data_IF_796122044459
#
_entry.id   IF_796122044459
#
_cell.length_a   1.000
_cell.length_b   1.000
_cell.length_c   1.000
_cell.angle_alpha   90.00
_cell.angle_beta   90.00
_cell.angle_gamma   90.00
#
_symmetry.space_group_name_H-M   'P 1'
#
loop_
_entity.id
_entity.type
_entity.pdbx_description
1 polymer ?
#
# COMPACT_ATOMS: atom_id res chain seq x y z
N UNK A 1 -22.96 17.20 -11.87
CA UNK A 1 -23.17 16.63 -11.29
C UNK A 1 -22.73 15.12 -10.92
N UNK A 2 -22.99 14.07 -12.07
CA UNK A 2 -23.16 12.61 -11.66
C UNK A 2 -21.26 12.28 -11.19
N UNK A 3 -20.63 13.13 -11.59
CA UNK A 3 -19.37 13.08 -10.90
C UNK A 3 -18.82 13.61 -9.47
N UNK A 4 -19.63 13.93 -8.92
CA UNK A 4 -19.85 14.69 -7.51
C UNK A 4 -19.64 13.57 -6.66
N UNK A 5 -18.43 13.37 -5.67
CA UNK A 5 -18.15 12.25 -4.99
C UNK A 5 -19.05 12.57 -3.53
N UNK A 6 -19.67 11.68 -3.06
CA UNK A 6 -19.91 12.12 -1.72
C UNK A 6 -19.54 10.80 -0.44
N UNK A 7 -18.63 10.28 -0.54
CA UNK A 7 -17.82 8.69 -0.44
C UNK A 7 -16.36 10.08 0.10
N UNK A 8 -16.01 10.02 1.42
CA UNK A 8 -14.23 9.96 1.52
C UNK A 8 -13.68 8.85 1.32
N UNK A 9 -12.49 8.78 0.71
CA UNK A 9 -11.52 7.66 0.55
C UNK A 9 -10.55 7.98 2.23
N UNK A 10 -10.75 7.01 2.95
CA UNK A 10 -9.47 7.30 4.10
C UNK A 10 -8.30 6.43 3.90
N UNK A 11 -7.16 6.89 4.10
CA UNK A 11 -6.20 6.17 3.52
C UNK A 11 -5.36 5.96 5.24
N UNK A 12 -4.94 4.92 5.22
CA UNK A 12 -3.87 4.45 6.16
C UNK A 12 -3.02 5.52 6.38
N UNK A 13 -2.42 5.88 7.69
CA UNK A 13 -1.67 6.59 8.19
C UNK A 13 -0.20 5.81 8.27
N UNK A 14 0.85 6.25 8.77
CA UNK A 14 2.08 5.86 9.56
C UNK A 14 1.21 5.11 10.82
N UNK A 15 0.37 6.40 11.41
CA UNK A 15 0.62 5.69 12.90
C UNK A 15 0.07 4.12 12.58
N UNK A 16 -1.17 3.86 12.19
CA UNK A 16 -2.05 2.88 11.70
C UNK A 16 -0.94 1.71 11.88
N UNK A 17 0.02 1.62 11.38
CA UNK A 17 1.22 0.60 11.16
C UNK A 17 1.73 0.50 12.16
N UNK A 18 2.28 2.15 13.05
CA UNK A 18 2.70 1.61 14.15
C UNK A 18 1.75 0.96 15.58
N UNK A 19 0.45 1.22 15.27
CA UNK A 19 -0.79 0.73 16.33
C UNK A 19 -0.50 -0.55 15.62
N UNK A 20 -0.27 -1.35 14.98
CA UNK A 20 -0.56 -2.39 14.65
C UNK A 20 0.60 -3.12 15.07
N UNK A 21 2.11 -2.85 14.60
CA UNK A 21 3.22 -3.59 15.41
C UNK A 21 3.33 -3.41 16.86
N UNK A 22 2.90 -2.46 17.87
CA UNK A 22 2.81 -2.54 18.61
C UNK A 22 1.58 -3.58 19.29
N UNK A 23 0.39 -3.23 18.89
CA UNK A 23 -0.40 -4.74 19.20
C UNK A 23 0.49 -6.11 19.28
N UNK A 24 0.69 -6.22 18.12
CA UNK A 24 1.31 -7.07 17.87
C UNK A 24 2.69 -8.23 18.81
N UNK A 25 3.42 -7.05 19.00
CA UNK A 25 4.76 -6.90 20.00
C UNK A 25 3.61 -6.69 21.26
N UNK A 26 2.76 -6.71 22.42
CA UNK A 26 2.07 -7.33 23.15
C UNK A 26 1.79 -8.38 23.60
N UNK A 27 2.02 -9.45 22.47
CA UNK A 27 1.32 -10.63 22.35
C UNK A 27 2.67 -11.28 21.50
N UNK A 28 3.59 -10.90 22.00
CA UNK A 28 4.80 -12.12 21.17
C UNK A 28 5.24 -12.95 22.92
N UNK A 29 5.22 -14.32 22.07
CA UNK A 29 5.64 -15.02 23.25
C UNK A 29 7.15 -15.87 22.67
N UNK A 30 7.45 -16.61 23.94
CA UNK A 30 8.56 -16.76 23.73
C UNK A 30 9.34 -17.55 22.53
N UNK A 31 10.12 -16.60 21.49
CA UNK A 31 10.35 -17.61 20.47
C UNK A 31 9.86 -17.16 19.40
N UNK A 32 8.80 -15.82 19.42
CA UNK A 32 8.77 -14.93 18.25
C UNK A 32 8.92 -13.67 17.98
N UNK A 33 9.07 -13.82 16.92
CA UNK A 33 9.17 -11.69 16.10
C UNK A 33 8.56 -11.62 15.78
N UNK A 34 8.30 -9.95 15.65
CA UNK A 34 7.55 -9.18 14.72
C UNK A 34 8.61 -8.68 13.39
N UNK A 35 7.68 -8.60 12.36
CA UNK A 35 8.67 -8.09 11.30
C UNK A 35 7.33 -7.52 10.31
N UNK A 36 7.89 -6.73 9.15
CA UNK A 36 7.28 -5.87 8.46
C UNK A 36 7.83 -6.51 6.96
N UNK A 37 6.64 -6.85 6.07
CA UNK A 37 6.68 -6.68 4.59
C UNK A 37 5.89 -5.61 3.93
N UNK A 38 7.03 -4.76 3.20
CA UNK A 38 6.62 -3.99 2.24
C UNK A 38 6.48 -4.48 0.75
N UNK A 39 5.70 -4.39 -0.41
CA UNK A 39 5.48 -4.60 -1.37
C UNK A 39 4.84 -3.63 -1.88
N UNK A 40 4.82 -3.34 -3.73
CA UNK A 40 3.85 -2.80 -4.39
C UNK A 40 3.32 -3.14 -5.61
N UNK A 41 2.04 -2.81 -5.66
CA UNK A 41 1.60 -3.23 -6.62
C UNK A 41 1.45 -3.13 -7.99
N UNK A 42 2.34 -3.50 -8.77
CA UNK A 42 2.28 -2.99 -9.99
C UNK A 42 1.47 -3.03 -11.44
N UNK A 43 1.35 -1.32 -12.17
CA UNK A 43 -0.01 -1.43 -12.21
C UNK A 43 -1.29 -1.20 -11.86
N UNK A 44 -1.11 -0.69 -10.69
CA UNK A 44 -2.46 -1.32 -9.92
C UNK A 44 -3.74 -0.30 -10.29
N UNK A 45 -3.62 0.42 -11.27
CA UNK A 45 -4.62 1.13 -11.77
C UNK A 45 -5.48 0.80 -13.12
N UNK A 46 -4.81 -0.18 -13.77
CA UNK A 46 -5.11 -0.77 -14.82
C UNK A 46 -5.02 -2.43 -14.39
N UNK A 47 -5.76 -2.45 -13.50
CA UNK A 47 -6.48 -3.99 -12.68
C UNK A 47 -8.21 -4.08 -13.08
N UNK A 48 -8.16 -2.26 -13.15
CA UNK A 48 -10.12 -2.32 -13.27
C UNK A 48 -10.27 -2.13 -14.80
N UNK A 49 -10.99 -2.84 -15.23
CA UNK A 49 -11.85 -2.58 -16.34
C UNK A 49 -12.56 -1.37 -16.24
N UNK A 50 -12.78 -0.86 -17.42
CA UNK A 50 -14.06 -0.04 -17.71
C UNK A 50 -14.96 -0.80 -18.10
N UNK A 51 -16.20 -0.29 -17.86
CA UNK A 51 -17.42 -1.02 -18.58
C UNK A 51 -17.35 -0.88 -20.26
N UNK A 52 -17.89 -1.12 -20.96
CA UNK A 52 -17.62 -0.75 -22.47
C UNK A 52 -18.06 0.70 -22.63
N UNK A 53 -19.72 0.66 -22.21
CA UNK A 53 -20.26 1.71 -22.23
C UNK A 53 -19.28 3.04 -22.16
N UNK A 54 -18.71 3.01 -21.16
CA UNK A 54 -17.94 4.09 -20.37
C UNK A 54 -16.23 4.55 -21.25
N UNK A 55 -15.84 3.42 -22.39
CA UNK A 55 -14.97 3.48 -22.94
C UNK A 55 -14.52 4.32 -24.14
N UNK A 56 -16.01 4.76 -24.71
CA UNK A 56 -15.98 5.92 -25.13
C UNK A 56 -15.41 7.35 -24.74
N UNK A 57 -15.56 7.41 -23.22
CA UNK A 57 -14.81 8.44 -22.47
C UNK A 57 -13.73 8.87 -22.85
N UNK A 58 -12.99 7.11 -22.67
CA UNK A 58 -11.29 7.24 -22.70
C UNK A 58 -10.45 6.90 -23.51
N UNK A 59 -10.60 8.35 -24.82
CA UNK A 59 -9.94 8.03 -25.79
C UNK A 59 -8.55 8.86 -26.01
N UNK A 60 -8.04 8.59 -26.49
CA UNK A 60 -6.74 9.45 -26.64
C UNK A 60 -6.52 9.62 -28.31
N UNK A 61 -5.84 10.75 -28.49
CA UNK A 61 -5.48 11.02 -29.96
C UNK A 61 -3.97 11.13 -29.91
N UNK A 62 -2.97 10.17 -30.76
CA UNK A 62 -1.62 10.03 -30.49
C UNK A 62 -1.08 9.76 -32.29
N UNK A 63 -0.27 10.14 -32.87
CA UNK A 63 0.27 9.99 -34.00
C UNK A 63 -1.08 9.66 -35.33
N UNK A 64 -1.95 10.67 -35.28
CA UNK A 64 -2.74 10.58 -35.91
C UNK A 64 -3.88 9.27 -36.10
N UNK A 65 -4.01 8.47 -34.90
CA UNK A 65 -4.69 7.97 -34.76
C UNK A 65 -5.25 7.42 -33.66
N UNK A 66 -6.54 7.08 -33.28
CA UNK A 66 -7.34 7.47 -31.83
C UNK A 66 -7.28 6.07 -30.86
N UNK A 67 -6.63 6.26 -29.88
CA UNK A 67 -6.71 5.01 -29.06
C UNK A 67 -7.31 5.18 -27.59
N UNK A 68 -8.65 4.21 -27.79
CA UNK A 68 -9.82 4.00 -26.47
C UNK A 68 -8.72 2.81 -25.86
N UNK A 69 -8.96 3.19 -24.26
CA UNK A 69 -8.69 2.86 -23.30
C UNK A 69 -9.65 1.60 -22.53
N UNK A 70 -9.38 0.42 -22.39
CA UNK A 70 -10.11 -0.50 -21.78
C UNK A 70 -9.82 -0.50 -20.21
N UNK A 71 -8.97 -0.10 -19.60
CA UNK A 71 -8.41 0.53 -18.13
C UNK A 71 -8.94 1.41 -18.12
N UNK A 72 -8.88 1.43 -16.36
CA UNK A 72 -8.88 2.77 -15.54
C UNK A 72 -7.82 3.76 -15.75
N UNK A 73 -7.65 4.70 -16.46
CA UNK A 73 -6.42 5.44 -16.90
C UNK A 73 -6.18 6.38 -15.87
N UNK A 74 -5.25 6.33 -15.08
CA UNK A 74 -4.36 7.18 -13.93
C UNK A 74 -4.34 8.93 -14.66
N UNK A 75 -5.42 9.26 -13.69
CA UNK A 75 -5.72 10.87 -13.79
C UNK A 75 -7.51 11.00 -13.81
N UNK A 76 -7.51 9.88 -14.02
CA UNK A 76 -9.13 9.71 -14.33
C UNK A 76 -10.16 10.16 -12.64
N UNK A 77 -11.09 10.92 -13.15
CA UNK A 77 -11.82 11.86 -12.07
C UNK A 77 -12.51 10.50 -10.37
N UNK A 78 -12.92 9.40 -11.40
CA UNK A 78 -13.31 8.60 -10.53
C UNK A 78 -12.50 6.88 -9.77
N UNK A 79 -11.19 7.29 -10.73
CA UNK A 79 -9.92 6.46 -10.56
C UNK A 79 -9.66 5.98 -9.15
N UNK A 80 -9.41 6.92 -7.97
CA UNK A 80 -8.68 6.55 -6.95
C UNK A 80 -10.10 6.36 -5.60
N UNK A 81 -11.58 6.45 -6.60
CA UNK A 81 -12.32 6.24 -5.26
C UNK A 81 -12.51 4.45 -5.79
N UNK A 82 -12.52 3.81 -7.40
CA UNK A 82 -12.63 2.39 -7.52
C UNK A 82 -11.50 1.58 -7.71
N UNK A 83 -10.42 2.38 -7.68
CA UNK A 83 -9.28 1.23 -7.21
C UNK A 83 -9.16 1.63 -5.16
N UNK A 84 -9.39 2.61 -4.84
CA UNK A 84 -9.78 2.43 -3.11
C UNK A 84 -10.51 1.47 -2.35
N UNK A 85 -11.98 1.05 -3.38
CA UNK A 85 -12.51 0.04 -3.01
C UNK A 85 -11.94 -1.37 -3.23
N UNK A 86 -11.08 -1.19 -4.47
CA UNK A 86 -10.51 -2.23 -4.83
C UNK A 86 -9.45 -3.17 -3.70
N UNK A 87 -8.47 -2.25 -3.21
CA UNK A 87 -7.22 -1.98 -2.65
C UNK A 87 -8.61 -2.68 -1.13
N UNK A 88 -9.43 -1.69 -0.79
CA UNK A 88 -9.50 -2.13 0.60
C UNK A 88 -10.56 -3.59 0.79
N UNK A 89 -11.04 -4.01 0.10
CA UNK A 89 -11.45 -5.35 -0.35
C UNK A 89 -10.09 -6.38 -0.43
N UNK A 90 -9.20 -5.99 -1.39
CA UNK A 90 -8.18 -6.72 -0.96
C UNK A 90 -7.10 -6.63 0.50
N UNK A 91 -7.10 -5.59 0.95
CA UNK A 91 -6.57 -5.58 2.20
C UNK A 91 -7.68 -6.72 3.16
N UNK A 92 -9.08 -6.29 3.41
CA UNK A 92 -9.76 -6.78 4.38
C UNK A 92 -9.81 -8.64 3.76
N UNK A 93 -9.80 -9.33 2.90
CA UNK A 93 -9.80 -10.32 1.97
C UNK A 93 -8.01 -11.31 2.97
N UNK A 94 -7.23 -10.25 2.72
CA UNK A 94 -6.07 -10.02 3.02
C UNK A 94 -5.77 -10.62 4.74
N UNK A 95 -6.45 -9.85 5.51
CA UNK A 95 -6.46 -9.65 6.39
C UNK A 95 -7.05 -11.18 7.41
N UNK A 96 -8.41 -11.27 7.05
CA UNK A 96 -9.13 -12.51 6.99
C UNK A 96 -8.07 -13.98 6.88
N UNK A 97 -6.88 -13.83 6.03
CA UNK A 97 -5.92 -15.07 6.38
C UNK A 97 -5.28 -15.47 7.82
N UNK A 98 -5.45 -14.61 8.38
CA UNK A 98 -4.45 -14.72 9.57
C UNK A 98 -5.51 -13.59 11.13
N UNK A 99 -5.28 -14.62 12.18
CA UNK A 99 -5.91 -13.83 13.04
C UNK A 99 -5.30 -12.37 13.45
N UNK A 100 -5.54 -11.14 14.03
CA UNK A 100 -5.28 -9.97 14.45
C UNK A 100 -4.00 -9.96 15.42
N UNK A 101 -3.85 -11.51 16.07
CA UNK A 101 -2.90 -11.28 16.70
C UNK A 101 -1.34 -12.22 16.21
N UNK A 102 -1.86 -12.02 14.88
CA UNK A 102 -0.22 -12.66 13.94
C UNK A 102 -0.15 -11.87 12.74
N UNK A 103 -0.82 -11.24 12.22
CA UNK A 103 -1.21 -10.58 10.95
C UNK A 103 -1.97 -8.77 11.27
N UNK A 104 -1.34 -7.65 11.17
CA UNK A 104 -1.57 -6.55 10.90
C UNK A 104 -1.27 -5.62 9.47
N UNK A 105 -2.28 -5.46 8.77
CA UNK A 105 -2.14 -5.36 7.34
C UNK A 105 -2.98 -3.94 7.00
N UNK A 106 -2.06 -2.96 6.57
CA UNK A 106 -2.54 -1.77 5.92
C UNK A 106 -2.35 -1.45 4.63
N UNK A 107 -3.32 -0.85 4.00
CA UNK A 107 -2.72 -0.76 2.27
C UNK A 107 -3.27 0.71 1.85
N UNK A 108 -1.95 1.52 1.66
CA UNK A 108 -2.35 2.72 0.79
C UNK A 108 -2.14 2.59 -0.53
N UNK A 109 -3.58 2.57 -0.84
CA UNK A 109 -3.80 2.55 -2.56
C UNK A 109 -3.41 1.40 -3.02
N UNK A 110 -1.96 1.31 -3.55
CA UNK A 110 -1.30 0.62 -4.28
C UNK A 110 0.00 0.07 -3.42
N UNK A 111 -0.02 -0.05 -2.32
CA UNK A 111 1.40 0.25 -1.14
C UNK A 111 0.94 -0.82 0.51
N UNK A 112 1.42 -2.38 0.11
CA UNK A 112 0.55 -2.90 1.41
C UNK A 112 2.26 -2.90 2.49
N UNK A 113 1.23 -2.41 3.54
CA UNK A 113 2.52 -2.89 4.87
C UNK A 113 1.81 -3.73 5.43
N UNK A 114 2.63 -4.78 5.70
CA UNK A 114 2.06 -5.78 7.00
C UNK A 114 2.96 -6.12 7.72
N UNK A 115 2.27 -6.17 8.75
CA UNK A 115 3.18 -6.54 10.28
C UNK A 115 2.92 -7.49 10.50
N UNK A 116 3.77 -8.39 10.68
CA UNK A 116 3.75 -10.13 11.03
C UNK A 116 4.34 -10.09 12.01
N UNK A 117 3.97 -11.01 12.85
CA UNK A 117 4.16 -11.85 13.89
C UNK A 117 4.14 -13.60 13.83
N UNK A 118 4.96 -14.42 14.94
CA UNK A 118 5.54 -15.52 15.11
C UNK A 118 7.32 -15.87 14.82
N UNK A 119 7.02 -16.68 14.80
CA UNK A 119 8.87 -17.81 14.52
C UNK A 119 9.15 -17.31 13.09
N UNK A 120 10.12 -17.17 12.88
CA UNK A 120 11.05 -16.70 12.02
C UNK A 120 10.17 -17.65 10.72
N UNK A 121 9.92 -19.01 10.85
CA UNK A 121 9.64 -19.96 9.75
C UNK A 121 7.76 -19.67 9.91
N UNK A 122 7.73 -19.05 10.37
CA UNK A 122 5.73 -18.27 10.17
C UNK A 122 5.41 -16.94 10.00
N UNK A 123 6.35 -16.57 9.98
CA UNK A 123 6.83 -15.13 9.26
C UNK A 123 6.85 -15.46 7.59
N UNK A 124 7.77 -16.41 7.37
CA UNK A 124 8.21 -16.60 5.86
C UNK A 124 6.69 -17.47 5.22
N UNK A 125 6.29 -18.45 5.89
CA UNK A 125 4.90 -19.12 5.53
C UNK A 125 3.73 -17.93 4.99
N UNK A 126 3.53 -16.80 6.22
CA UNK A 126 2.76 -16.03 6.23
C UNK A 126 3.33 -15.17 4.72
N UNK A 127 4.51 -14.74 4.53
CA UNK A 127 4.62 -14.05 3.82
C UNK A 127 4.14 -13.97 2.14
N UNK A 128 4.76 -15.82 1.90
CA UNK A 128 4.55 -16.53 1.09
C UNK A 128 2.87 -17.02 0.90
N UNK A 129 2.07 -16.84 1.67
CA UNK A 129 0.72 -16.94 1.50
C UNK A 129 0.18 -15.87 0.92
N UNK A 130 0.59 -14.97 1.56
CA UNK A 130 -0.02 -13.34 1.15
C UNK A 130 0.68 -12.47 -0.24
N UNK A 131 1.37 -13.39 -0.48
CA UNK A 131 2.19 -13.29 -2.23
C UNK A 131 1.27 -13.78 -3.05
N UNK A 132 1.02 -15.29 -2.60
CA UNK A 132 0.34 -16.03 -3.51
C UNK A 132 -0.98 -15.66 -3.78
N UNK A 133 -1.64 -15.23 -2.75
CA UNK A 133 -2.78 -14.63 -2.30
C UNK A 133 -3.26 -13.27 -3.49
N UNK A 134 -2.24 -12.33 -3.10
CA UNK A 134 -2.59 -11.56 -4.35
C UNK A 134 -2.27 -11.75 -5.15
N UNK A 135 -1.43 -12.35 -5.88
CA UNK A 135 -0.82 -13.18 -7.15
C UNK A 135 -2.43 -13.71 -7.87
N UNK A 136 -2.95 -14.63 -6.57
CA UNK A 136 -3.69 -15.46 -7.18
C UNK A 136 -5.08 -14.48 -7.73
N UNK A 137 -5.40 -13.11 -6.92
CA UNK A 137 -6.48 -11.99 -7.15
C UNK A 137 -5.86 -11.53 -8.23
N UNK A 138 -4.83 -12.10 -9.41
CA UNK A 138 -4.43 -11.25 -10.55
C UNK A 138 -3.73 -9.74 -10.50
N UNK A 139 -3.24 -9.43 -8.91
CA UNK A 139 -2.23 -8.44 -8.72
C UNK A 139 -0.43 -9.03 -9.26
N UNK A 140 -0.20 -8.02 -9.81
CA UNK A 140 0.93 -7.83 -10.42
C UNK A 140 1.99 -7.11 -9.22
N UNK A 141 3.15 -8.01 -8.79
CA UNK A 141 3.93 -7.37 -7.79
C UNK A 141 5.01 -6.70 -8.07
N UNK A 142 5.69 -5.73 -7.60
CA UNK A 142 7.06 -5.02 -7.61
C UNK A 142 7.82 -6.00 -6.75
N UNK A 143 8.33 -7.12 -7.12
CA UNK A 143 9.57 -7.99 -6.21
C UNK A 143 10.86 -7.05 -5.80
N UNK A 144 11.27 -6.51 -6.54
CA UNK A 144 12.41 -5.39 -6.89
C UNK A 144 12.64 -4.36 -5.51
N UNK A 145 10.62 -3.72 -5.11
CA UNK A 145 10.73 -2.88 -4.07
C UNK A 145 10.44 -3.59 -2.68
N UNK A 146 10.09 -5.12 -2.89
CA UNK A 146 9.79 -5.45 -1.82
C UNK A 146 10.76 -5.48 -0.92
N UNK A 147 10.50 -5.78 0.44
CA UNK A 147 11.18 -5.31 1.81
C UNK A 147 10.55 -6.31 2.88
N UNK A 148 11.49 -7.53 3.44
CA UNK A 148 10.80 -7.94 4.76
C UNK A 148 12.16 -7.75 6.28
N UNK A 149 11.32 -7.53 6.84
CA UNK A 149 12.27 -7.41 8.16
C UNK A 149 12.24 -6.41 9.09
N UNK A 150 12.67 -6.37 10.18
CA UNK A 150 12.57 -5.36 10.95
C UNK A 150 12.78 -3.94 10.97
N UNK A 151 13.30 -3.40 9.82
CA UNK A 151 13.01 -2.27 9.24
C UNK A 151 12.55 -2.17 7.41
N UNK A 152 11.58 -1.12 7.45
CA UNK A 152 11.35 -1.29 5.81
C UNK A 152 10.56 0.44 5.65
N UNK A 153 10.67 0.65 4.57
CA UNK A 153 10.51 1.99 4.06
C UNK A 153 8.70 1.59 3.31
N UNK A 154 7.89 2.74 4.07
CA UNK A 154 6.72 2.47 3.70
C UNK A 154 6.22 4.26 3.19
N UNK A 155 5.27 4.70 2.20
CA UNK A 155 5.14 5.92 2.01
C UNK A 155 5.87 7.28 2.39
N UNK A 156 6.77 7.15 2.21
CA UNK A 156 8.14 8.23 3.05
C UNK A 156 8.34 7.95 4.36
N UNK A 157 7.90 7.21 4.87
CA UNK A 157 8.65 6.51 6.66
C UNK A 157 9.41 5.26 6.37
N UNK A 158 10.70 5.54 7.31
CA UNK A 158 11.07 4.32 7.91
C UNK A 158 10.86 3.28 8.87
N UNK A 159 10.07 2.49 9.09
CA UNK A 159 9.49 2.27 10.34
C UNK A 159 10.73 1.09 10.74
N UNK A 160 11.41 1.42 11.81
CA UNK A 160 11.83 -0.06 12.41
C UNK A 160 11.85 -0.48 14.03
N UNK A 161 11.66 -1.40 13.74
CA UNK A 161 11.00 -2.73 15.27
C UNK A 161 12.62 -2.35 15.99
N UNK A 162 12.38 -2.10 17.11
CA UNK A 162 13.49 -2.16 18.19
C UNK A 162 12.48 -3.29 19.43
N UNK A 163 13.49 -4.10 20.17
CA UNK A 163 13.27 -4.62 21.75
C UNK A 163 12.05 -3.99 21.98
N UNK A 164 12.47 -2.47 22.67
CA UNK A 164 11.44 -1.94 23.12
C UNK A 164 10.43 -1.09 22.41
N UNK A 165 10.67 -0.65 20.94
CA UNK A 165 10.19 0.69 20.50
C UNK A 165 9.80 0.46 19.13
N UNK A 166 8.77 1.04 18.37
CA UNK A 166 8.90 1.72 17.31
C UNK A 166 9.68 2.54 16.98
N UNK A 167 10.20 2.39 15.83
CA UNK A 167 10.65 4.31 15.55
C UNK A 167 10.30 4.03 14.14
N UNK A 168 9.98 5.46 13.67
CA UNK A 168 9.13 6.05 12.50
C UNK A 168 10.07 7.47 13.14
N UNK A 169 10.75 6.91 11.22
CA UNK A 169 11.70 8.72 10.61
C UNK A 169 11.04 8.58 9.13
N UNK A 170 11.24 10.01 8.96
CA UNK A 170 10.94 10.11 7.53
C UNK A 170 12.38 9.80 6.66
N UNK A 171 11.77 9.23 5.24
CA UNK A 171 12.91 9.05 4.46
C UNK A 171 13.72 9.99 4.05
N UNK A 172 15.05 9.80 4.18
CA UNK A 172 16.30 10.76 3.87
C UNK A 172 15.69 11.60 2.28
N UNK A 173 15.97 10.45 1.66
CA UNK A 173 14.96 11.36 -0.31
C UNK A 173 13.61 12.49 0.13
N UNK A 174 13.36 12.16 1.16
CA UNK A 174 11.91 13.09 1.46
C UNK A 174 12.62 14.25 2.08
N UNK A 175 13.21 14.40 2.78
CA UNK A 175 13.57 15.27 3.59
C UNK A 175 15.16 16.12 2.44
N UNK A 176 15.61 15.55 1.84
CA UNK A 176 16.64 16.32 0.96
C UNK A 176 15.09 17.00 0.14
N UNK A 177 14.33 16.78 -0.55
CA UNK A 177 13.01 17.70 -1.20
C UNK A 177 12.54 18.88 -0.41
N UNK A 178 12.63 18.88 0.99
CA UNK A 178 11.86 19.70 1.60
C UNK A 178 13.14 20.91 1.99
N UNK A 179 14.16 21.33 1.48
CA UNK A 179 15.39 22.52 1.68
C UNK A 179 14.10 23.44 1.20
N UNK A 180 13.63 24.30 2.27
CA UNK A 180 13.15 25.60 2.41
C UNK A 180 14.25 26.53 1.91
N UNK A 181 14.02 27.11 0.41
CA UNK A 181 14.77 27.92 0.32
C UNK A 181 14.12 29.27 1.22
N UNK A 182 15.10 29.10 2.22
CA UNK A 182 15.42 30.41 3.07
C UNK A 182 15.27 31.49 2.59
N UNK A 183 15.24 32.04 1.29
CA UNK A 183 15.73 33.45 1.01
C UNK A 183 14.55 33.98 0.21
N UNK A 184 14.08 35.11 0.98
CA UNK A 184 12.81 35.81 0.96
C UNK A 184 12.12 35.80 2.05
N UNK A 185 12.54 36.61 3.08
CA UNK A 185 11.92 37.39 3.96
C UNK A 185 12.85 38.36 4.15
N UNK A 186 13.64 39.37 3.58
CA UNK A 186 14.42 40.57 3.95
C UNK A 186 13.66 41.40 2.71
N UNK A 187 12.43 42.64 3.05
CA UNK A 187 11.82 43.40 2.44
C UNK A 187 10.81 43.77 2.94
#
# INVERSE_FOLDING_TARGET
DAARRYERIVSPRAWDVVSGIMDLKKRTGKGDTAELLALDFADAFYMLPLVPDEMRYYVAHYDGAFYMWERIAQGSLNGPGAFGRLSALTARMSQALYPPSSLSLQVYTDDPCAALRGTPRQIKMMTVVLVLFWRAQGWGLSFHKGQLGRMVSWIGYSFTISAEAVIVSIKEDVMKGVRCDGAGLEG
#
